data_IF_117408310603
#
_entry.id   IF_117408310603
#
_cell.length_a   1.000
_cell.length_b   1.000
_cell.length_c   1.000
_cell.angle_alpha   90.00
_cell.angle_beta   90.00
_cell.angle_gamma   90.00
#
_symmetry.space_group_name_H-M   'P 1'
#
loop_
_entity.id
_entity.type
_entity.pdbx_description
1 polymer ?
#
# COMPACT_ATOMS: atom_id res chain seq x y z
N UNK A 1 -21.56 7.07 8.82
CA UNK A 1 -21.52 8.73 9.13
C UNK A 1 -20.37 8.88 10.36
N UNK A 2 -21.34 8.44 11.68
CA UNK A 2 -20.59 9.57 13.01
C UNK A 2 -18.72 8.84 13.02
N UNK A 3 -18.30 7.91 13.15
CA UNK A 3 -17.11 7.67 12.71
C UNK A 3 -16.67 8.65 11.99
N UNK A 4 -16.81 8.58 10.82
CA UNK A 4 -16.33 9.54 9.75
C UNK A 4 -16.02 11.07 10.43
N UNK A 5 -17.27 11.99 10.70
CA UNK A 5 -17.10 12.95 11.47
C UNK A 5 -16.77 13.09 12.71
N UNK A 6 -16.35 11.79 13.60
CA UNK A 6 -14.98 11.84 14.63
C UNK A 6 -14.19 11.72 14.21
N UNK A 7 -13.80 11.13 13.21
CA UNK A 7 -12.08 11.47 12.38
C UNK A 7 -11.70 12.49 12.08
N UNK A 8 -12.70 13.19 11.08
CA UNK A 8 -12.72 14.77 10.85
C UNK A 8 -12.44 15.51 12.05
N UNK A 9 -13.23 15.66 13.34
CA UNK A 9 -13.34 16.35 14.57
C UNK A 9 -11.91 16.19 14.81
N UNK A 10 -11.39 14.66 14.58
CA UNK A 10 -10.11 14.60 15.69
C UNK A 10 -8.87 15.48 14.91
N UNK A 11 -8.75 15.15 13.40
CA UNK A 11 -7.93 15.30 12.66
C UNK A 11 -7.87 17.05 12.56
N UNK A 12 -8.90 17.75 12.21
CA UNK A 12 -8.95 19.20 12.42
C UNK A 12 -8.69 19.62 13.73
N UNK A 13 -8.50 18.96 14.90
CA UNK A 13 -8.54 19.77 16.32
C UNK A 13 -6.84 19.96 16.34
N UNK A 14 -6.05 19.62 15.46
CA UNK A 14 -4.63 20.33 15.11
C UNK A 14 -4.51 22.01 15.82
N UNK A 15 -3.87 21.99 17.24
CA UNK A 15 -2.67 21.54 17.37
C UNK A 15 -3.00 20.71 18.88
N UNK A 16 -4.06 21.50 19.43
CA UNK A 16 -4.87 20.91 20.80
C UNK A 16 -6.38 19.97 20.72
N UNK A 17 -5.76 18.57 21.22
CA UNK A 17 -7.21 17.74 21.34
C UNK A 17 -8.30 18.05 22.50
N UNK A 18 -9.36 18.65 22.73
CA UNK A 18 -10.28 18.37 23.91
C UNK A 18 -9.84 17.85 24.65
N UNK A 19 -10.02 18.20 26.01
CA UNK A 19 -10.65 17.12 27.26
C UNK A 19 -11.47 16.30 26.77
N UNK A 20 -12.65 16.71 26.13
CA UNK A 20 -14.31 15.39 25.65
C UNK A 20 -13.49 15.03 24.77
N UNK A 21 -12.76 15.37 23.85
CA UNK A 21 -12.74 14.11 22.83
C UNK A 21 -11.19 13.26 23.65
N UNK A 22 -10.85 13.43 24.38
CA UNK A 22 -10.07 12.50 25.20
C UNK A 22 -10.32 12.06 26.35
N UNK A 23 -11.08 12.29 26.82
CA UNK A 23 -12.36 11.74 27.90
C UNK A 23 -13.29 10.93 27.62
N UNK A 24 -14.29 10.74 26.56
CA UNK A 24 -14.84 11.12 26.67
C UNK A 24 -15.05 9.82 24.80
N UNK A 25 -14.61 10.72 23.99
CA UNK A 25 -14.64 9.87 22.96
C UNK A 25 -13.85 8.86 22.25
N UNK A 26 -12.43 9.10 22.93
CA UNK A 26 -11.44 7.77 23.08
C UNK A 26 -11.95 6.59 23.66
N UNK A 27 -12.08 6.90 24.86
CA UNK A 27 -12.85 5.36 25.47
C UNK A 27 -13.88 4.73 24.91
N UNK A 28 -14.61 5.75 24.34
CA UNK A 28 -15.97 5.15 23.72
C UNK A 28 -15.91 4.25 22.17
N UNK A 29 -15.10 5.28 21.27
CA UNK A 29 -13.95 4.32 20.40
C UNK A 29 -13.54 3.18 20.51
N UNK A 30 -12.78 2.86 21.42
CA UNK A 30 -12.02 1.71 22.04
C UNK A 30 -13.09 0.71 22.27
N UNK A 31 -14.04 0.85 23.01
CA UNK A 31 -14.93 0.47 23.45
C UNK A 31 -15.78 -0.23 22.42
N UNK A 32 -16.14 0.20 21.21
CA UNK A 32 -16.57 0.03 20.52
C UNK A 32 -15.87 -1.02 19.35
N UNK A 33 -14.84 -0.59 18.97
CA UNK A 33 -13.51 -1.14 18.69
C UNK A 33 -13.75 -2.59 19.04
N UNK A 34 -13.59 -3.08 20.54
CA UNK A 34 -13.09 -4.22 21.44
C UNK A 34 -14.56 -5.32 21.01
N UNK A 35 -15.98 -4.30 21.15
CA UNK A 35 -17.41 -5.28 21.29
C UNK A 35 -17.48 -4.94 20.17
N UNK A 36 -17.91 -4.62 18.92
CA UNK A 36 -18.70 -4.80 17.39
C UNK A 36 -17.84 -6.15 17.19
N UNK A 37 -18.79 -7.21 16.31
CA UNK A 37 -18.96 -7.66 15.55
C UNK A 37 -18.75 -7.23 13.59
N UNK A 38 -19.22 -5.81 13.11
CA UNK A 38 -19.36 -5.27 12.43
C UNK A 38 -17.39 -5.39 11.92
N UNK A 39 -16.94 -5.03 10.79
CA UNK A 39 -15.90 -5.41 9.79
C UNK A 39 -15.88 -3.36 9.56
N UNK A 40 -16.69 -3.12 9.26
CA UNK A 40 -17.04 -1.63 8.67
C UNK A 40 -16.86 -0.70 10.02
N UNK A 41 -17.50 -0.91 11.17
CA UNK A 41 -17.72 -0.15 12.37
C UNK A 41 -15.97 -0.06 12.83
N UNK A 42 -15.55 -1.53 13.11
CA UNK A 42 -14.74 -2.03 13.81
C UNK A 42 -13.40 -0.61 12.71
N UNK A 43 -13.20 -1.19 11.24
CA UNK A 43 -12.46 -0.10 10.29
C UNK A 43 -12.54 1.08 11.02
N UNK A 44 -13.60 1.85 10.45
CA UNK A 44 -13.62 2.87 11.07
C UNK A 44 -13.65 3.50 12.50
N UNK A 45 -13.58 2.58 13.78
CA UNK A 45 -12.77 2.94 14.84
C UNK A 45 -11.14 2.77 14.73
N UNK A 46 -10.75 1.81 14.08
CA UNK A 46 -9.46 2.28 14.00
C UNK A 46 -8.71 3.54 12.83
N UNK A 47 -9.66 3.56 11.95
CA UNK A 47 -9.30 5.31 11.72
C UNK A 47 -9.17 6.23 12.35
N UNK A 48 -10.48 6.27 13.50
CA UNK A 48 -10.37 7.28 14.47
C UNK A 48 -9.26 6.79 15.20
N UNK A 49 -9.00 5.57 15.74
CA UNK A 49 -7.62 5.73 16.68
C UNK A 49 -6.42 6.16 16.07
N UNK A 50 -6.21 5.90 14.85
CA UNK A 50 -5.17 6.47 14.48
C UNK A 50 -5.06 7.59 13.89
N UNK A 51 -6.10 8.35 13.94
CA UNK A 51 -6.47 10.30 13.89
C UNK A 51 -5.73 10.92 15.38
N UNK A 52 -6.01 9.78 16.38
CA UNK A 52 -6.06 9.96 17.18
C UNK A 52 -4.10 10.14 17.78
N UNK A 53 -4.02 9.07 17.28
CA UNK A 53 -1.95 8.93 17.25
C UNK A 53 -1.36 9.87 16.26
N UNK A 54 -1.85 10.13 15.21
CA UNK A 54 -1.64 11.16 14.55
C UNK A 54 -1.67 12.92 15.46
N UNK A 55 -2.48 13.22 15.69
CA UNK A 55 -2.78 14.22 15.86
C UNK A 55 -2.49 14.53 17.72
N UNK A 56 -2.51 14.08 18.52
CA UNK A 56 -2.66 13.63 19.91
C UNK A 56 -1.96 12.82 20.76
N UNK A 57 -1.01 12.25 19.98
CA UNK A 57 0.02 10.69 20.85
C UNK A 57 -0.19 10.98 22.44
N UNK A 58 0.94 12.63 22.70
CA UNK A 58 0.90 12.82 23.96
C UNK A 58 0.07 12.53 24.91
N UNK A 59 -1.17 13.32 24.48
CA UNK A 59 -2.64 13.06 25.01
C UNK A 59 -2.90 11.58 25.34
N UNK A 60 -2.99 10.73 24.61
CA UNK A 60 -3.12 9.37 25.15
C UNK A 60 -2.10 8.56 25.74
N UNK A 61 -0.71 8.68 25.42
CA UNK A 61 -0.05 8.26 26.19
C UNK A 61 -0.13 8.95 27.96
N UNK A 62 -0.75 9.95 28.28
CA UNK A 62 -1.02 10.58 28.86
C UNK A 62 -2.54 9.80 30.52
N UNK A 63 -3.19 9.61 28.82
CA UNK A 63 -4.37 8.98 29.48
C UNK A 63 -4.25 7.97 30.14
N UNK A 64 -5.29 7.76 31.01
CA UNK A 64 -5.39 6.34 32.17
C UNK A 64 -6.76 6.04 32.30
N UNK A 65 -7.08 4.93 32.42
CA UNK A 65 -9.05 4.80 32.83
C UNK A 65 -8.65 5.02 34.82
N UNK A 66 -9.67 5.12 35.31
CA UNK A 66 -9.89 4.72 36.63
C UNK A 66 -9.10 3.38 36.92
N UNK A 67 -8.86 2.70 36.30
CA UNK A 67 -8.24 1.05 37.03
C UNK A 67 -6.56 1.64 36.82
N UNK A 68 -5.98 2.31 36.27
CA UNK A 68 -4.86 2.84 36.04
C UNK A 68 -4.27 2.40 34.39
N UNK A 69 -4.92 1.71 33.68
CA UNK A 69 -4.48 1.23 32.40
C UNK A 69 -4.59 2.50 30.81
N UNK A 70 -3.62 2.43 30.71
CA UNK A 70 -3.33 3.22 29.86
C UNK A 70 -3.94 3.33 28.03
N UNK A 71 -3.93 4.84 27.56
CA UNK A 71 -4.53 4.78 26.28
C UNK A 71 -3.58 3.53 25.21
N UNK A 72 -2.10 3.48 24.67
CA UNK A 72 -1.62 2.70 24.33
C UNK A 72 -1.55 1.09 24.71
N UNK A 73 -2.42 0.49 25.87
CA UNK A 73 -2.49 -0.04 26.16
C UNK A 73 -4.29 -0.68 25.71
N UNK A 74 -4.95 0.11 25.80
CA UNK A 74 -6.36 -0.19 24.81
C UNK A 74 -6.31 -0.23 23.78
N UNK A 75 -5.68 0.84 22.66
CA UNK A 75 -4.67 0.97 21.53
C UNK A 75 -4.23 -1.11 20.94
N UNK A 76 -3.11 -1.39 21.61
CA UNK A 76 -2.53 -2.42 21.74
C UNK A 76 -3.66 -3.65 21.54
N UNK A 77 -4.35 -3.67 22.91
CA UNK A 77 -5.28 -4.62 23.48
C UNK A 77 -6.74 -4.83 21.60
N UNK A 78 -6.59 -3.37 21.34
CA UNK A 78 -7.47 -3.37 19.86
C UNK A 78 -6.72 -4.46 19.00
N UNK A 79 -5.62 -4.12 18.67
CA UNK A 79 -4.41 -4.40 17.74
C UNK A 79 -4.08 -5.90 17.47
N UNK A 80 -4.32 -6.52 18.87
CA UNK A 80 -3.90 -7.75 19.10
C UNK A 80 -5.51 -8.66 19.03
N UNK A 81 -6.23 -8.39 19.43
CA UNK A 81 -7.88 -8.87 18.72
C UNK A 81 -7.85 -8.89 17.61
N UNK A 82 -7.34 -7.70 16.41
CA UNK A 82 -7.25 -7.78 14.57
C UNK A 82 -6.25 -8.46 14.36
N UNK A 83 -4.92 -8.93 15.13
CA UNK A 83 -4.34 -9.87 14.40
C UNK A 83 -4.11 -10.85 14.98
N UNK A 84 -5.57 -11.68 15.76
CA UNK A 84 -5.56 -12.89 16.14
C UNK A 84 -5.33 -13.48 14.72
N UNK A 85 -4.93 -14.85 14.17
CA UNK A 85 -4.84 -15.06 13.01
C UNK A 85 -5.63 -16.15 12.70
N UNK A 86 -6.84 -16.68 13.76
CA UNK A 86 -8.31 -16.95 13.47
C UNK A 86 -9.50 -16.05 13.30
N UNK A 87 -9.32 -14.85 12.99
CA UNK A 87 -10.48 -13.73 13.23
C UNK A 87 -10.59 -13.73 11.92
N UNK A 88 -11.69 -13.27 11.82
CA UNK A 88 -12.08 -12.78 9.90
C UNK A 88 -11.11 -11.83 9.44
N UNK A 89 -11.00 -11.93 7.94
CA UNK A 89 -10.27 -11.53 6.63
C UNK A 89 -10.38 -9.89 6.99
N UNK A 90 -11.21 -9.46 6.76
CA UNK A 90 -12.05 -8.27 6.48
C UNK A 90 -11.09 -7.16 7.87
N UNK A 91 -10.77 -7.61 9.10
CA UNK A 91 -9.72 -7.24 9.99
C UNK A 91 -8.31 -6.91 9.61
N UNK A 92 -7.55 -7.83 8.72
CA UNK A 92 -6.82 -7.55 8.79
C UNK A 92 -6.19 -6.09 7.80
N UNK A 93 -6.56 -5.69 7.15
CA UNK A 93 -6.37 -4.24 6.52
C UNK A 93 -6.51 -3.00 7.70
N UNK A 94 -7.30 -3.31 8.34
CA UNK A 94 -7.25 -2.49 9.83
C UNK A 94 -6.45 -2.93 10.83
N UNK A 95 -5.64 -3.78 10.76
CA UNK A 95 -4.84 -4.20 11.97
C UNK A 95 -3.47 -4.08 11.13
N UNK A 96 -2.64 -4.08 10.10
CA UNK A 96 -1.70 -3.98 9.53
C UNK A 96 -1.99 -2.22 10.11
N UNK A 97 -2.80 -1.29 9.25
CA UNK A 97 -2.95 0.24 8.89
C UNK A 97 -2.50 0.22 10.94
N UNK A 98 -3.21 0.17 11.65
CA UNK A 98 -3.47 0.20 12.92
C UNK A 98 -1.79 0.22 13.44
N UNK A 99 -0.85 -0.84 13.16
CA UNK A 99 0.20 -1.04 14.11
C UNK A 99 1.15 -0.58 13.26
N UNK A 100 1.28 -0.32 11.73
CA UNK A 100 1.62 1.05 10.70
C UNK A 100 1.67 2.37 11.65
N UNK A 101 0.47 2.73 11.92
CA UNK A 101 0.64 3.86 13.44
C UNK A 101 1.27 4.29 14.39
N UNK A 102 1.37 3.23 15.05
CA UNK A 102 1.81 2.58 16.48
C UNK A 102 3.41 2.60 16.27
N UNK A 103 3.74 2.15 14.74
CA UNK A 103 5.48 2.26 14.32
C UNK A 103 5.63 3.30 14.01
N UNK A 104 5.05 4.35 13.70
CA UNK A 104 5.24 6.14 13.08
C UNK A 104 5.40 6.76 14.51
N UNK A 105 4.18 6.69 15.29
CA UNK A 105 3.57 7.45 16.37
C UNK A 105 4.24 7.15 17.81
N UNK A 106 4.60 6.18 18.19
CA UNK A 106 5.22 5.71 19.41
C UNK A 106 6.74 5.06 19.27
N UNK A 107 7.26 5.88 20.39
CA UNK A 107 8.84 5.37 20.00
C UNK A 107 8.81 3.71 20.98
N UNK A 108 10.11 3.45 20.86
CA UNK A 108 10.10 1.81 20.90
C UNK A 108 9.90 1.33 22.48
N UNK A 109 10.76 2.80 23.26
CA UNK A 109 10.70 2.49 24.86
C UNK A 109 8.44 2.48 25.12
N UNK A 110 8.27 3.04 24.43
CA UNK A 110 6.73 3.25 24.94
C UNK A 110 6.03 1.81 24.52
N UNK A 111 5.77 1.31 23.50
CA UNK A 111 5.59 -0.03 23.12
C UNK A 111 6.49 -1.28 23.83
N UNK A 112 7.84 -0.91 24.18
CA UNK A 112 8.76 -1.91 24.89
C UNK A 112 8.39 -3.64 24.43
N UNK A 113 8.31 -4.52 25.14
CA UNK A 113 8.02 -5.72 24.36
C UNK A 113 7.04 -6.09 23.36
N UNK A 114 6.11 -5.46 23.36
CA UNK A 114 5.06 -5.19 22.60
C UNK A 114 4.92 -5.33 21.25
N UNK A 115 6.39 -4.86 21.02
CA UNK A 115 6.54 -4.46 19.52
C UNK A 115 7.33 -6.08 19.21
N UNK A 116 7.97 -6.60 19.52
CA UNK A 116 7.69 -8.36 19.00
C UNK A 116 6.68 -8.78 18.89
N UNK A 117 5.88 -8.58 20.10
CA UNK A 117 4.12 -9.64 19.90
C UNK A 117 3.67 -8.94 18.62
N UNK A 118 3.09 -7.78 18.65
CA UNK A 118 2.96 -6.97 17.52
C UNK A 118 3.46 -7.52 16.09
N UNK A 119 4.82 -7.68 15.91
CA UNK A 119 5.23 -8.07 14.69
C UNK A 119 5.07 -9.94 14.65
N UNK A 120 5.04 -10.42 15.22
CA UNK A 120 4.98 -11.50 15.64
C UNK A 120 3.46 -12.23 15.07
N UNK A 121 2.42 -11.22 15.71
CA UNK A 121 1.08 -11.34 15.52
C UNK A 121 0.40 -11.43 14.31
N UNK A 122 1.31 -9.63 13.52
CA UNK A 122 1.55 -9.60 11.93
C UNK A 122 1.87 -10.57 11.27
N UNK A 123 3.09 -11.18 11.36
CA UNK A 123 2.97 -12.44 10.59
C UNK A 123 1.78 -13.62 10.86
N UNK A 124 2.28 -13.90 11.84
CA UNK A 124 0.94 -14.57 11.89
C UNK A 124 -0.20 -14.56 11.04
N UNK A 125 -0.77 -13.43 11.41
CA UNK A 125 -2.14 -12.60 10.71
C UNK A 125 -1.89 -12.85 9.16
N UNK A 126 -0.79 -12.63 8.42
CA UNK A 126 -0.22 -12.77 7.34
C UNK A 126 -0.51 -14.14 6.51
N UNK A 127 0.12 -15.24 7.98
CA UNK A 127 0.49 -16.17 7.19
C UNK A 127 -0.91 -16.72 7.19
N UNK A 128 -2.24 -16.26 7.32
CA UNK A 128 -3.27 -16.91 7.74
C UNK A 128 -4.36 -16.80 6.48
N UNK A 129 -3.87 -15.65 5.45
CA UNK A 129 -4.54 -15.03 4.90
C UNK A 129 -4.82 -16.02 3.59
N UNK A 130 -6.05 -16.11 2.84
CA UNK A 130 -6.44 -17.11 1.84
C UNK A 130 -5.29 -16.69 0.99
N UNK A 131 -5.06 -17.66 -0.26
CA UNK A 131 -4.57 -17.44 -1.50
C UNK A 131 -5.70 -18.15 -2.53
N UNK A 132 -6.19 -17.09 -3.25
CA UNK A 132 -7.65 -17.25 -3.80
C UNK A 132 -6.72 -18.41 -5.10
N UNK A 133 -7.00 -19.98 -5.10
CA UNK A 133 -6.88 -20.39 -6.67
C UNK A 133 -8.34 -20.82 -6.78
N UNK A 134 -9.07 -20.35 -7.63
CA UNK A 134 -10.23 -20.74 -7.78
C UNK A 134 -10.23 -22.58 -8.46
N UNK A 135 -9.41 -23.26 -8.50
CA UNK A 135 -8.84 -24.64 -8.81
C UNK A 135 -8.34 -24.71 -7.83
N UNK A 136 -8.61 -25.54 -6.55
CA UNK A 136 -8.72 -26.65 -5.44
C UNK A 136 -8.96 -26.16 -4.29
N UNK A 137 -9.33 -27.11 -3.49
CA UNK A 137 -9.65 -27.00 -2.07
C UNK A 137 -8.78 -27.26 -1.23
N UNK A 138 -7.87 -26.54 -1.31
CA UNK A 138 -6.78 -27.09 -0.45
C UNK A 138 -6.75 -25.64 0.21
N UNK A 139 -6.46 -25.21 1.62
CA UNK A 139 -6.15 -24.01 2.44
C UNK A 139 -4.51 -23.71 1.72
N UNK A 140 -4.37 -23.01 0.97
CA UNK A 140 -3.10 -22.72 0.61
C UNK A 140 -3.03 -21.09 1.70
N UNK A 141 -1.49 -21.54 2.80
CA UNK A 141 -1.30 -20.35 3.09
C UNK A 141 0.16 -19.76 2.43
N UNK A 142 0.45 -18.75 2.75
CA UNK A 142 2.09 -18.17 2.43
C UNK A 142 3.06 -18.78 2.40
N UNK A 143 3.29 -20.03 3.52
CA UNK A 143 3.71 -21.14 3.67
C UNK A 143 3.50 -22.02 2.90
N UNK A 144 2.70 -22.37 2.51
CA UNK A 144 2.42 -23.58 1.89
C UNK A 144 3.26 -23.58 0.31
N UNK A 145 3.48 -22.19 0.03
CA UNK A 145 3.72 -21.96 -1.43
C UNK A 145 5.36 -22.99 -1.57
N UNK A 146 5.19 -24.25 -1.58
CA UNK A 146 6.72 -24.71 -2.52
C UNK A 146 7.26 -24.09 -4.04
N UNK A 147 8.06 -23.55 -3.87
CA UNK A 147 8.73 -23.35 -5.03
C UNK A 147 8.90 -21.69 -5.21
N UNK A 148 7.95 -20.59 -4.51
CA UNK A 148 8.76 -19.10 -4.51
C UNK A 148 7.73 -18.28 -5.41
N UNK A 149 7.55 -19.02 -6.29
CA UNK A 149 6.29 -18.44 -7.36
C UNK A 149 5.17 -17.88 -6.31
N UNK A 150 4.89 -16.23 -5.94
CA UNK A 150 3.88 -15.86 -5.19
C UNK A 150 3.00 -15.78 -6.46
N UNK A 151 1.52 -16.39 -6.45
CA UNK A 151 0.98 -16.00 -7.65
C UNK A 151 0.12 -14.15 -7.12
N UNK A 152 1.01 -13.22 -8.46
CA UNK A 152 0.75 -11.94 -7.87
C UNK A 152 -1.09 -11.68 -7.95
N UNK A 153 -1.48 -12.58 -9.21
CA UNK A 153 -2.54 -12.12 -9.68
C UNK A 153 -3.92 -12.28 -8.10
N UNK A 154 -3.69 -12.47 -6.77
CA UNK A 154 -4.01 -12.26 -5.94
C UNK A 154 -3.44 -11.14 -5.08
N UNK A 155 -3.26 -10.60 -5.80
CA UNK A 155 -2.80 -8.96 -5.00
C UNK A 155 -3.43 -7.80 -5.89
N UNK A 156 -3.82 -8.04 -6.68
CA UNK A 156 -4.56 -7.52 -8.04
C UNK A 156 -5.74 -6.74 -7.31
N UNK A 157 -6.82 -7.72 -6.34
CA UNK A 157 -7.84 -7.39 -6.37
C UNK A 157 -8.31 -7.88 -5.43
N UNK A 158 -9.49 -7.55 -4.83
CA UNK A 158 -10.14 -8.09 -3.26
C UNK A 158 -9.84 -7.51 -2.17
N UNK A 159 -10.78 -7.66 -1.11
CA UNK A 159 -10.41 -7.48 0.15
C UNK A 159 -9.09 -8.50 0.72
N UNK A 160 -9.11 -9.55 0.00
CA UNK A 160 -7.71 -10.27 0.84
C UNK A 160 -6.49 -9.46 0.44
N UNK A 161 -6.33 -9.26 -1.30
CA UNK A 161 -4.98 -8.67 -1.47
C UNK A 161 -5.01 -7.31 -0.82
N UNK A 162 -5.60 -6.49 -0.46
CA UNK A 162 -5.56 -5.00 0.08
C UNK A 162 -5.08 -5.58 1.56
N UNK A 163 -5.64 -6.77 2.18
CA UNK A 163 -5.42 -7.35 3.69
C UNK A 163 -3.86 -7.57 3.92
N UNK A 164 -3.33 -7.92 2.22
CA UNK A 164 -1.95 -8.45 2.50
C UNK A 164 -1.15 -7.47 2.33
N UNK A 165 -1.43 -6.48 1.39
CA UNK A 165 -0.43 -5.32 1.14
C UNK A 165 -0.35 -4.45 2.81
N UNK A 166 -1.34 -4.21 2.99
CA UNK A 166 -1.38 -3.52 4.46
C UNK A 166 -1.13 -4.78 5.53
N UNK A 167 -0.65 -5.40 5.96
CA UNK A 167 0.27 -6.31 6.65
C UNK A 167 1.60 -6.54 6.51
N UNK A 168 1.90 -6.18 5.11
CA UNK A 168 3.78 -6.33 4.31
C UNK A 168 3.67 -5.12 4.87
N UNK A 169 2.95 -3.80 4.46
CA UNK A 169 3.13 -2.61 4.99
C UNK A 169 4.01 -2.13 6.13
N UNK A 170 3.25 -3.07 7.05
CA UNK A 170 4.41 -2.72 8.51
C UNK A 170 5.38 -3.61 8.38
N UNK A 171 5.88 -4.21 7.54
CA UNK A 171 7.28 -4.77 7.87
C UNK A 171 8.17 -3.60 6.79
N UNK A 172 7.62 -2.73 6.02
CA UNK A 172 8.36 -1.96 5.04
C UNK A 172 8.06 -0.80 5.89
N UNK A 173 7.61 -0.29 6.67
CA UNK A 173 7.41 0.62 7.88
C UNK A 173 8.77 0.16 8.84
N UNK A 174 9.15 -0.81 8.88
CA UNK A 174 10.13 -1.24 10.17
C UNK A 174 10.99 -1.22 9.39
N UNK A 175 11.50 -1.72 8.24
CA UNK A 175 12.79 -1.79 7.46
C UNK A 175 13.07 -0.79 6.85
N UNK A 176 11.90 0.36 7.00
CA UNK A 176 12.29 2.13 6.97
C UNK A 176 13.04 2.65 8.36
N UNK A 177 12.37 1.81 9.25
CA UNK A 177 12.97 2.56 10.61
C UNK A 177 14.20 2.26 11.57
N UNK A 178 14.20 0.93 11.01
CA UNK A 178 15.35 0.06 11.92
C UNK A 178 15.57 -1.34 11.00
N UNK A 179 16.38 -0.94 10.11
CA UNK A 179 16.53 -1.81 9.08
C UNK A 179 17.27 -3.28 9.57
N UNK A 180 18.50 -2.82 10.81
CA UNK A 180 19.18 -4.11 11.38
C UNK A 180 18.69 -5.02 12.02
N UNK A 181 17.59 -3.86 12.84
CA UNK A 181 16.34 -4.87 13.61
C UNK A 181 15.47 -5.37 13.03
N UNK A 182 15.49 -5.16 12.00
CA UNK A 182 13.87 -6.13 10.92
C UNK A 182 14.84 -7.05 10.35
N UNK A 183 15.82 -7.18 9.67
CA UNK A 183 16.67 -8.00 9.02
C UNK A 183 16.56 -9.42 10.34
N UNK A 184 17.13 -8.82 11.64
CA UNK A 184 17.28 -9.85 12.45
C UNK A 184 16.12 -10.33 13.11
N UNK A 185 14.74 -9.42 13.47
CA UNK A 185 13.68 -10.34 14.04
C UNK A 185 13.49 -10.95 12.98
N UNK A 186 13.43 -10.88 11.34
CA UNK A 186 13.04 -11.67 10.50
C UNK A 186 13.65 -13.04 10.40
N UNK A 187 14.70 -12.86 10.42
CA UNK A 187 15.73 -13.91 10.39
C UNK A 187 15.87 -15.32 11.52
N UNK A 188 15.21 -14.51 12.41
CA UNK A 188 15.12 -15.27 13.69
C UNK A 188 13.61 -16.22 13.73
N UNK A 189 12.77 -15.40 13.19
CA UNK A 189 11.09 -16.09 13.64
C UNK A 189 11.24 -17.59 12.11
N UNK A 190 10.75 -18.69 12.66
CA UNK A 190 10.49 -19.66 11.91
C UNK A 190 9.07 -19.57 11.21
N UNK A 191 9.05 -19.85 9.79
CA UNK A 191 7.74 -20.52 9.57
C UNK A 191 7.86 -21.33 9.76
N UNK A 192 6.23 -22.29 9.30
CA UNK A 192 5.83 -23.46 9.51
C UNK A 192 6.82 -25.00 9.14
N UNK A 193 7.69 -24.72 8.70
CA UNK A 193 8.54 -25.64 8.18
C UNK A 193 9.96 -25.54 8.60
N UNK A 194 10.37 -24.35 9.27
CA UNK A 194 11.60 -24.17 10.12
C UNK A 194 12.26 -23.43 9.81
N UNK A 195 12.02 -22.65 8.91
CA UNK A 195 12.79 -21.73 7.73
C UNK A 195 12.65 -20.41 8.27
N UNK A 196 13.69 -19.40 7.63
CA UNK A 196 13.33 -18.37 8.77
C UNK A 196 12.73 -17.20 7.45
N UNK A 197 11.17 -16.80 8.01
CA UNK A 197 10.37 -16.07 7.52
C UNK A 197 10.80 -14.55 6.37
N UNK A 198 12.13 -14.23 6.71
CA UNK A 198 12.98 -12.87 5.72
C UNK A 198 12.47 -13.17 4.24
N UNK A 199 13.01 -14.49 3.78
CA UNK A 199 13.02 -14.78 2.39
C UNK A 199 11.46 -14.89 1.65
N UNK A 200 10.39 -15.06 2.27
CA UNK A 200 9.42 -15.24 2.12
C UNK A 200 8.47 -13.64 2.06
N UNK A 201 8.78 -13.23 3.22
CA UNK A 201 8.04 -11.58 3.14
C UNK A 201 8.79 -10.61 2.42
N UNK A 202 10.06 -10.79 2.13
CA UNK A 202 11.07 -9.78 1.17
C UNK A 202 10.36 -10.10 0.02
N UNK A 203 10.32 -11.38 -0.59
CA UNK A 203 9.42 -11.67 -1.92
C UNK A 203 8.38 -11.45 -2.10
N UNK A 204 7.57 -11.32 -0.92
CA UNK A 204 5.80 -11.02 -0.95
C UNK A 204 5.72 -9.67 -1.16
N UNK A 205 6.80 -8.80 -0.09
CA UNK A 205 7.10 -6.98 -0.62
C UNK A 205 7.40 -6.63 -1.99
N UNK A 206 8.35 -7.29 -2.43
CA UNK A 206 8.74 -7.03 -4.15
C UNK A 206 7.71 -7.01 -4.64
N UNK A 207 6.67 -8.37 -4.26
CA UNK A 207 5.10 -8.80 -5.50
C UNK A 207 4.31 -7.72 -5.09
N UNK A 208 4.33 -7.02 -3.43
CA UNK A 208 3.42 -5.95 -3.56
C UNK A 208 3.50 -4.44 -4.13
N UNK A 209 5.03 -4.54 -4.50
CA UNK A 209 5.13 -2.92 -5.02
C UNK A 209 4.73 -2.59 -5.71
N UNK A 210 4.17 -3.17 -7.28
CA UNK A 210 3.68 -2.41 -8.03
C UNK A 210 1.96 -2.31 -7.56
N UNK A 211 1.50 -2.66 -6.59
CA UNK A 211 -0.11 -2.52 -6.54
C UNK A 211 -0.01 -1.63 -5.05
N UNK A 212 1.11 -0.68 -5.16
CA UNK A 212 0.67 0.12 -4.15
C UNK A 212 0.47 1.93 -4.84
N UNK A 213 -0.81 2.27 -4.72
CA UNK A 213 -1.25 3.54 -5.34
C UNK A 213 -1.72 4.77 -4.58
N UNK A 214 -1.26 4.37 -3.10
CA UNK A 214 -1.35 5.56 -2.12
C UNK A 214 -0.25 6.63 -2.48
N UNK A 215 -0.15 7.73 -2.70
CA UNK A 215 0.88 8.79 -2.84
C UNK A 215 1.90 8.41 -1.83
N UNK A 216 1.46 8.22 -0.28
CA UNK A 216 2.28 8.41 0.88
C UNK A 216 2.89 6.81 0.91
N UNK A 217 2.18 5.90 0.47
CA UNK A 217 2.75 4.58 0.41
C UNK A 217 4.02 3.53 -0.30
N UNK A 218 3.69 4.48 -1.76
CA UNK A 218 4.73 4.69 -2.74
C UNK A 218 6.14 5.55 -2.33
N UNK A 219 5.99 6.93 -1.52
CA UNK A 219 7.17 7.21 -1.01
C UNK A 219 7.82 6.41 -0.08
N UNK A 220 6.60 5.78 1.17
CA UNK A 220 7.54 5.16 2.18
C UNK A 220 8.22 3.85 1.86
N UNK A 221 7.61 3.58 0.59
CA UNK A 221 8.11 1.53 0.11
C UNK A 221 9.44 2.47 -0.73
N UNK A 222 9.57 3.23 -1.81
CA UNK A 222 10.43 3.93 -1.91
C UNK A 222 11.73 3.84 -1.20
N UNK A 223 11.32 4.84 -0.41
CA UNK A 223 12.51 5.15 0.21
C UNK A 223 13.19 3.76 1.16
N UNK A 224 12.30 3.10 1.82
CA UNK A 224 12.83 1.93 2.53
C UNK A 224 13.65 0.65 2.04
N UNK A 225 13.07 0.53 0.39
CA UNK A 225 13.52 0.17 -0.22
C UNK A 225 15.22 0.77 -0.88
N UNK A 226 15.11 1.63 -0.69
CA UNK A 226 16.45 2.47 -1.74
C UNK A 226 17.18 2.38 -0.13
N UNK A 227 17.02 2.57 0.83
CA UNK A 227 18.14 2.34 2.10
C UNK A 227 18.30 0.95 2.37
N UNK A 228 17.24 0.17 2.28
CA UNK A 228 17.56 -1.67 2.65
C UNK A 228 18.53 -2.28 1.31
N UNK A 229 18.26 -1.52 0.39
CA UNK A 229 19.05 -1.83 -0.89
C UNK A 229 20.59 -1.45 -0.64
N UNK A 230 20.73 -0.08 -0.20
CA UNK A 230 22.19 0.09 0.10
C UNK A 230 22.63 -0.34 1.44
N UNK A 231 21.80 -0.53 2.78
CA UNK A 231 22.40 -1.23 3.72
C UNK A 231 22.59 -2.16 3.37
N UNK A 232 22.23 -3.59 2.28
CA UNK A 232 22.34 -5.26 2.20
C UNK A 232 23.75 -4.98 1.00
N UNK A 233 24.00 -3.65 0.18
CA UNK A 233 25.32 -3.65 -0.56
C UNK A 233 26.45 -3.16 0.35
N UNK A 234 25.96 -2.40 1.26
CA UNK A 234 27.17 -1.99 2.20
C UNK A 234 28.13 -2.73 3.42
N UNK A 235 26.94 -3.63 4.08
CA UNK A 235 27.16 -4.40 4.96
C UNK A 235 27.66 -5.88 4.67
N UNK A 236 27.13 -5.96 3.22
CA UNK A 236 27.45 -7.30 2.81
C UNK A 236 26.44 -8.63 3.39
N UNK A 237 24.99 -8.48 3.91
CA UNK A 237 24.59 -9.18 4.23
C UNK A 237 23.86 -10.25 3.78
N UNK A 238 25.00 -11.16 4.41
CA UNK A 238 24.16 -12.69 2.93
C UNK A 238 22.90 -13.21 3.52
N UNK A 239 22.26 -12.85 4.33
CA UNK A 239 20.54 -13.24 4.42
C UNK A 239 19.66 -13.10 3.70
N UNK A 240 19.82 -11.33 2.94
CA UNK A 240 19.33 -10.71 1.79
C UNK A 240 19.73 -11.48 0.76
N UNK A 241 21.26 -11.37 0.36
CA UNK A 241 22.08 -11.19 -0.74
C UNK A 241 21.96 -12.59 -1.43
N UNK A 242 21.59 -13.48 -0.60
CA UNK A 242 21.51 -15.14 -1.41
C UNK A 242 19.97 -15.30 -1.76
N UNK A 243 19.00 -14.40 -1.41
CA UNK A 243 17.32 -15.18 -1.55
C UNK A 243 17.16 -14.48 -3.04
N UNK A 244 17.04 -15.40 -3.65
CA UNK A 244 16.22 -15.42 -4.80
C UNK A 244 15.19 -14.91 -5.36
N UNK A 245 14.33 -14.57 -6.40
CA UNK A 245 12.89 -14.22 -6.68
C UNK A 245 13.02 -14.45 -8.11
N UNK A 246 11.28 -14.38 -8.52
CA UNK A 246 11.18 -14.40 -10.03
C UNK A 246 11.69 -12.37 -10.64
N UNK A 247 12.02 -13.23 -11.51
CA UNK A 247 12.30 -11.68 -12.40
C UNK A 247 11.45 -11.27 -13.12
N UNK A 248 12.04 -11.64 -14.78
CA UNK A 248 11.14 -11.91 -15.95
C UNK A 248 10.48 -12.81 -16.56
N UNK A 249 9.53 -12.84 -17.18
CA UNK A 249 9.03 -13.95 -17.70
C UNK A 249 9.80 -14.31 -18.85
N UNK A 250 9.89 -15.57 -19.06
CA UNK A 250 10.81 -16.28 -20.06
C UNK A 250 9.85 -16.87 -21.30
N UNK A 251 9.70 -16.02 -22.61
CA UNK A 251 9.51 -16.07 -23.96
C UNK A 251 9.67 -17.18 -24.15
N UNK A 252 8.80 -18.21 -24.54
CA UNK A 252 9.01 -19.58 -24.83
C UNK A 252 9.08 -19.36 -26.41
N UNK A 253 10.23 -19.16 -26.68
CA UNK A 253 10.96 -19.09 -28.36
C UNK A 253 11.12 -20.09 -28.95
N UNK A 254 10.58 -21.38 -28.32
CA UNK A 254 10.15 -22.22 -29.46
C UNK A 254 8.96 -22.63 -30.02
N UNK A 255 8.03 -21.90 -29.39
CA UNK A 255 6.38 -21.90 -29.90
C UNK A 255 6.58 -21.11 -31.27
N UNK A 256 5.93 -22.11 -32.87
CA UNK A 256 6.50 -21.39 -33.59
C UNK A 256 5.22 -20.36 -33.52
N UNK A 257 5.81 -19.36 -34.54
CA UNK A 257 4.86 -17.87 -34.49
C UNK A 257 3.86 -17.99 -35.21
N UNK A 258 2.54 -17.95 -34.45
CA UNK A 258 1.44 -17.53 -35.03
C UNK A 258 0.71 -16.59 -33.80
N UNK A 259 0.75 -15.41 -34.45
CA UNK A 259 0.41 -14.03 -33.92
C UNK A 259 -1.50 -14.45 -34.37
N UNK A 260 -1.95 -15.37 -33.26
CA UNK A 260 -3.73 -15.07 -33.48
C UNK A 260 -3.63 -14.75 -31.77
N UNK A 261 -4.68 -13.87 -31.36
CA UNK A 261 -5.14 -13.09 -30.62
C UNK A 261 -5.46 -14.50 -29.88
N UNK A 262 -4.96 -15.19 -28.67
CA UNK A 262 -5.30 -16.69 -28.10
C UNK A 262 -5.89 -16.37 -26.91
N UNK A 263 -7.01 -17.41 -26.99
CA UNK A 263 -8.04 -17.28 -26.26
C UNK A 263 -7.78 -17.19 -24.74
N UNK A 264 -8.13 -16.95 -23.68
CA UNK A 264 -8.08 -16.70 -22.27
C UNK A 264 -8.09 -18.52 -21.79
N UNK A 265 -8.39 -19.44 -22.07
CA UNK A 265 -8.47 -20.79 -22.15
C UNK A 265 -7.23 -21.05 -22.44
N UNK A 266 -6.68 -21.23 -23.56
CA UNK A 266 -5.51 -21.40 -24.17
C UNK A 266 -4.21 -21.03 -23.32
N UNK A 267 -3.94 -19.95 -22.82
CA UNK A 267 -3.09 -19.42 -21.47
C UNK A 267 -3.08 -20.04 -20.17
N UNK A 268 -3.94 -20.65 -19.82
CA UNK A 268 -4.21 -21.46 -18.52
C UNK A 268 -2.94 -22.95 -18.92
N UNK A 269 -2.91 -23.52 -19.57
CA UNK A 269 -1.78 -24.42 -19.63
C UNK A 269 -0.02 -24.45 -19.74
N UNK A 270 -0.48 -23.63 -19.25
CA UNK A 270 1.69 -22.65 -19.92
C UNK A 270 2.22 -22.65 -18.53
N UNK A 271 2.60 -23.37 -18.66
CA UNK A 271 4.14 -23.16 -16.81
C UNK A 271 4.78 -22.49 -17.29
N UNK A 272 4.35 -21.03 -17.23
CA UNK A 272 5.05 -19.97 -17.03
C UNK A 272 6.71 -19.71 -16.23
N UNK A 273 7.94 -20.22 -16.97
CA UNK A 273 9.03 -20.27 -16.74
C UNK A 273 9.52 -18.63 -16.16
N UNK A 274 10.02 -18.06 -15.16
CA UNK A 274 10.47 -17.03 -14.87
C UNK A 274 11.57 -17.06 -15.17
N UNK A 275 12.62 -16.08 -15.15
CA UNK A 275 14.10 -15.67 -14.80
C UNK A 275 14.50 -15.45 -13.18
N UNK A 276 14.81 -16.61 -12.63
CA UNK A 276 15.20 -16.23 -11.09
C UNK A 276 16.60 -14.91 -11.17
N UNK A 277 16.21 -14.44 -9.99
CA UNK A 277 17.35 -13.20 -10.01
C UNK A 277 17.24 -12.99 -8.57
N UNK A 278 18.68 -12.46 -8.15
CA UNK A 278 18.68 -12.41 -6.95
C UNK A 278 18.01 -10.90 -6.36
N UNK A 279 17.27 -10.66 -5.12
CA UNK A 279 16.53 -10.18 -4.31
C UNK A 279 17.04 -8.41 -4.59
N UNK A 280 17.73 -8.05 -4.06
CA UNK A 280 18.69 -7.06 -5.17
C UNK A 280 18.50 -6.33 -6.18
N UNK A 281 18.50 -7.53 -7.02
CA UNK A 281 18.53 -7.13 -8.51
C UNK A 281 17.18 -6.86 -8.37
N UNK A 282 16.29 -7.35 -8.05
CA UNK A 282 14.30 -7.20 -7.99
C UNK A 282 14.45 -5.97 -7.77
N UNK A 283 14.67 -5.83 -6.05
CA UNK A 283 14.72 -4.25 -5.20
C UNK A 283 15.02 -3.02 -6.54
N UNK A 284 16.46 -3.60 -7.01
CA UNK A 284 16.86 -2.06 -8.09
C UNK A 284 16.01 -2.10 -9.06
N UNK A 285 14.95 -3.20 -9.96
CA UNK A 285 14.27 -2.95 -11.04
C UNK A 285 13.05 -2.12 -10.16
N UNK A 286 12.34 -2.81 -9.06
CA UNK A 286 11.15 -1.95 -8.81
C UNK A 286 11.73 -0.26 -8.42
N UNK A 287 12.54 -0.12 -8.23
CA UNK A 287 13.22 1.25 -8.17
C UNK A 287 13.24 2.12 -9.59
N UNK A 288 13.64 1.30 -10.19
CA UNK A 288 13.79 1.58 -11.24
C UNK A 288 12.47 2.10 -12.55
N UNK A 289 11.41 1.13 -12.19
CA UNK A 289 10.34 1.16 -12.53
C UNK A 289 9.25 2.45 -11.66
N UNK A 290 9.79 2.87 -10.67
CA UNK A 290 8.84 3.77 -10.18
C UNK A 290 9.86 5.06 -10.81
N UNK A 291 10.77 5.23 -11.07
CA UNK A 291 11.35 6.19 -11.81
C UNK A 291 10.73 6.52 -13.20
N UNK A 292 10.77 4.93 -14.05
CA UNK A 292 10.41 5.54 -15.03
C UNK A 292 8.90 5.74 -15.18
N UNK A 293 7.82 5.58 -14.27
CA UNK A 293 6.71 5.97 -13.87
C UNK A 293 6.05 7.32 -13.67
N UNK A 294 7.56 7.98 -13.07
CA UNK A 294 7.62 9.63 -12.60
C UNK A 294 8.03 9.86 -13.65
N UNK A 295 8.94 9.47 -14.86
CA UNK A 295 9.11 10.45 -15.83
C UNK A 295 8.21 10.05 -16.69
N UNK A 296 7.35 9.15 -17.44
CA UNK A 296 6.07 9.51 -17.93
C UNK A 296 5.50 10.42 -17.71
N UNK A 297 4.77 10.36 -16.21
CA UNK A 297 3.98 11.39 -16.08
C UNK A 297 4.24 12.64 -16.38
N UNK A 298 5.66 12.92 -15.85
CA UNK A 298 6.07 14.32 -16.19
C UNK A 298 6.03 14.89 -17.67
N UNK A 299 5.99 13.97 -18.57
CA UNK A 299 5.75 13.99 -19.79
C UNK A 299 4.23 14.38 -20.40
N UNK A 300 3.39 13.10 -19.64
CA UNK A 300 2.16 13.76 -20.04
C UNK A 300 1.53 15.30 -19.54
N UNK A 301 1.83 15.91 -18.51
CA UNK A 301 1.93 16.98 -17.79
C UNK A 301 2.48 18.23 -18.89
N UNK A 302 2.92 17.68 -19.64
CA UNK A 302 3.53 19.10 -20.82
C UNK A 302 2.60 18.97 -22.23
N UNK A 303 2.13 17.43 -22.83
CA UNK A 303 1.63 17.53 -23.84
C UNK A 303 0.18 17.81 -23.70
N UNK A 304 -0.35 18.08 -22.63
CA UNK A 304 -2.09 18.89 -22.63
C UNK A 304 -1.86 20.15 -22.61
N UNK A 305 -0.93 21.01 -22.47
CA UNK A 305 -0.66 22.27 -22.79
C UNK A 305 -0.45 22.70 -24.26
N UNK A 306 -0.47 21.60 -24.88
CA UNK A 306 -0.34 21.95 -26.81
C UNK A 306 -1.51 21.86 -27.45
N UNK A 307 -2.71 20.98 -26.75
CA UNK A 307 -3.67 21.13 -27.38
C UNK A 307 -4.49 22.59 -27.35
N UNK A 308 -4.11 23.72 -28.35
CA UNK A 308 -4.77 24.64 -29.23
C UNK A 308 -6.20 24.14 -29.59
N UNK A 309 -7.36 24.15 -29.22
CA UNK A 309 -8.46 23.84 -30.17
C UNK A 309 -8.83 24.94 -31.30
N UNK A 310 -8.83 24.04 -32.26
CA UNK A 310 -8.95 24.96 -33.63
C UNK A 310 -10.39 24.31 -33.83
N UNK A 311 -11.29 25.56 -33.13
CA UNK A 311 -12.29 25.76 -33.22
C UNK A 311 -13.06 25.95 -35.14
N UNK A 312 -13.09 24.86 -35.56
CA UNK A 312 -13.73 24.89 -37.09
C UNK A 312 -15.66 24.90 -36.86
N UNK A 313 -15.76 26.54 -37.13
CA UNK A 313 -16.93 26.97 -37.44
C UNK A 313 -17.45 26.05 -38.73
N UNK A 314 -18.29 25.59 -39.04
CA UNK A 314 -19.16 25.03 -39.81
C UNK A 314 -20.60 25.09 -39.89
N UNK A 315 -21.25 26.15 -39.97
CA UNK A 315 -22.69 26.67 -40.40
C UNK A 315 -23.64 25.56 -41.31
N UNK A 316 -24.37 24.85 -40.96
CA UNK A 316 -25.54 24.43 -42.11
C UNK A 316 -27.05 23.93 -41.38
N UNK A 317 -28.40 24.68 -41.18
CA UNK A 317 -29.64 24.30 -40.75
C UNK A 317 -29.54 23.21 -41.35
N UNK A 318 -30.75 22.62 -40.16
CA UNK A 318 -31.73 22.09 -40.70
C UNK A 318 -33.10 21.94 -39.90
N UNK A 319 -34.25 22.38 -40.30
CA UNK A 319 -35.75 22.85 -39.64
C UNK A 319 -36.21 21.88 -39.49
N UNK A 320 -36.88 21.84 -38.24
CA UNK A 320 -38.15 20.59 -38.51
C UNK A 320 -38.81 21.20 -37.22
N UNK A 321 -40.37 21.48 -37.67
CA UNK A 321 -41.19 22.07 -37.04
C UNK A 321 -41.66 21.35 -35.30
N UNK A 322 -42.22 21.99 -34.49
CA UNK A 322 -43.28 21.50 -33.15
C UNK A 322 -44.35 20.53 -33.81
N UNK A 323 -44.39 19.73 -32.17
CA UNK A 323 -46.19 19.49 -32.01
C UNK A 323 -45.93 19.15 -30.21
N UNK A 324 -46.89 19.63 -29.99
CA UNK A 324 -48.21 19.32 -28.55
C UNK A 324 -47.88 19.29 -27.31
N UNK A 325 -47.90 20.04 -26.32
CA UNK A 325 -48.46 20.57 -25.07
C UNK A 325 -48.05 19.63 -23.68
N UNK A 326 -47.65 20.33 -23.18
CA UNK A 326 -48.40 20.34 -21.89
C UNK A 326 -48.51 19.43 -20.70
N UNK A 327 -47.61 19.87 -19.59
CA UNK A 327 -48.68 20.20 -18.12
C UNK A 327 -47.68 21.06 -17.45
N UNK A 328 -47.58 22.33 -16.41
CA UNK A 328 -46.82 22.49 -15.80
C UNK A 328 -48.37 22.42 -14.07
N UNK A 329 -47.43 21.89 -12.90
CA UNK A 329 -47.85 22.07 -11.92
C UNK A 329 -46.25 21.64 -10.76
N UNK A 330 -45.75 22.41 -10.34
CA UNK A 330 -46.17 23.61 -9.02
C UNK A 330 -45.37 22.46 -7.45
N UNK A 331 -44.66 23.44 -7.70
CA UNK A 331 -43.27 23.66 -6.29
C UNK A 331 -44.15 22.86 -5.16
N UNK A 332 -43.52 22.32 -4.13
CA UNK A 332 -43.64 22.04 -2.93
C UNK A 332 -42.15 22.46 -2.06
N UNK A 333 -41.82 23.43 -1.15
CA UNK A 333 -40.87 23.28 -0.40
C UNK A 333 -40.99 22.15 0.59
N UNK A 334 -39.03 21.97 0.70
CA UNK A 334 -38.42 21.66 1.67
C UNK A 334 -37.04 21.51 1.42
N UNK A 335 -36.25 22.78 2.27
CA UNK A 335 -35.34 23.34 1.89
C UNK A 335 -33.94 22.36 2.59
N UNK A 336 -33.36 21.82 2.22
CA UNK A 336 -31.76 21.81 2.75
C UNK A 336 -31.55 21.22 3.92
N UNK A 337 -30.86 20.20 3.94
CA UNK A 337 -29.90 19.67 4.51
C UNK A 337 -29.18 18.18 3.84
N UNK A 338 -28.57 18.83 2.37
CA UNK A 338 -28.42 17.23 0.99
C UNK A 338 -26.94 17.28 0.36
N UNK A 339 -26.07 18.40 1.25
CA UNK A 339 -24.62 18.35 -0.14
C UNK A 339 -23.62 18.09 1.25
N UNK A 340 -24.05 16.84 2.79
CA UNK A 340 -22.70 16.98 3.56
C UNK A 340 -22.51 14.97 3.37
N UNK A 341 -23.22 14.36 2.72
CA UNK A 341 -23.14 13.18 2.87
C UNK A 341 -22.59 12.05 2.00
N UNK A 342 -21.48 12.07 1.01
CA UNK A 342 -21.39 12.21 -0.56
C UNK A 342 -19.98 11.64 -0.10
N UNK A 343 -19.36 11.37 1.14
CA UNK A 343 -18.33 10.83 1.57
C UNK A 343 -17.99 9.16 1.19
N UNK A 344 -17.75 8.90 0.17
CA UNK A 344 -17.60 7.79 -0.53
C UNK A 344 -15.56 7.71 -0.09
N UNK A 345 -15.39 7.74 0.80
CA UNK A 345 -13.80 7.19 1.11
C UNK A 345 -14.13 5.56 0.76
N UNK A 346 -13.87 5.59 -0.47
CA UNK A 346 -13.15 3.99 -1.06
C UNK A 346 -12.70 3.49 -0.10
N UNK A 347 -13.08 2.29 0.86
CA UNK A 347 -12.03 1.28 1.21
C UNK A 347 -12.54 0.54 -0.23
N UNK A 348 -11.34 0.82 -1.13
CA UNK A 348 -11.48 -0.43 -2.65
C UNK A 348 -12.58 -1.39 -2.10
N UNK A 349 -13.78 -1.34 -2.67
CA UNK A 349 -14.33 -2.79 -2.78
C UNK A 349 -14.20 -2.45 -4.08
N UNK A 350 -13.88 -3.31 -4.97
CA UNK A 350 -13.80 -3.47 -6.37
C UNK A 350 -15.17 -3.95 -6.86
N UNK A 351 -15.94 -3.48 -7.35
CA UNK A 351 -16.89 -3.59 -8.63
C UNK A 351 -17.21 -2.14 -8.79
N UNK A 352 -16.80 -1.84 -10.36
CA UNK A 352 -17.76 -1.32 -11.12
C UNK A 352 -16.23 -1.04 -12.23
N UNK A 353 -16.93 -1.45 -13.64
CA UNK A 353 -15.97 -0.62 -14.68
C UNK A 353 -16.96 0.44 -15.01
N UNK A 354 -16.91 1.95 -14.77
CA UNK A 354 -17.54 2.91 -15.76
C UNK A 354 -16.76 4.04 -15.65
N UNK A 355 -16.11 3.90 -17.08
CA UNK A 355 -15.95 5.63 -17.60
C UNK A 355 -15.55 6.83 -16.94
N UNK A 356 -14.73 7.50 -17.14
CA UNK A 356 -14.51 8.91 -17.04
C UNK A 356 -15.10 9.46 -15.97
N UNK A 357 -14.50 11.08 -15.90
CA UNK A 357 -14.96 12.39 -15.29
C UNK A 357 -14.84 11.84 -13.52
N UNK A 358 -13.88 11.48 -12.82
CA UNK A 358 -13.60 11.80 -11.12
C UNK A 358 -12.98 13.60 -11.64
N UNK A 359 -13.31 14.26 -11.04
CA UNK A 359 -13.25 15.40 -10.68
C UNK A 359 -12.29 15.23 -9.33
N UNK A 360 -10.60 15.42 -9.32
CA UNK A 360 -10.01 15.17 -8.38
C UNK A 360 -10.56 15.88 -7.03
N UNK A 361 -11.64 14.58 -6.43
CA UNK A 361 -11.70 15.17 -5.13
C UNK A 361 -10.59 14.92 -3.91
N UNK A 362 -10.01 15.85 -3.73
CA UNK A 362 -8.70 15.78 -2.90
C UNK A 362 -8.69 14.72 -1.84
N UNK A 363 -8.48 13.91 -1.89
CA UNK A 363 -8.82 12.76 -0.51
C UNK A 363 -8.15 13.15 0.37
N UNK A 364 -8.05 13.78 1.74
CA UNK A 364 -7.59 14.22 2.96
C UNK A 364 -6.48 13.73 3.03
N UNK A 365 -5.08 13.64 2.45
CA UNK A 365 -3.95 13.24 3.18
C UNK A 365 -4.51 12.61 4.83
N UNK A 366 -3.52 11.08 5.04
CA UNK A 366 -4.02 10.26 5.97
C UNK A 366 -2.92 11.06 7.09
N UNK A 367 -3.67 11.31 8.10
CA UNK A 367 -3.13 12.93 8.91
C UNK A 367 -1.86 11.64 9.78
N UNK A 368 -1.57 10.76 9.71
CA UNK A 368 -0.70 9.84 10.31
C UNK A 368 0.70 10.03 10.01
N UNK A 369 1.29 10.10 8.15
CA UNK A 369 1.90 10.53 7.15
C UNK A 369 2.42 12.23 7.92
N UNK A 370 1.33 12.79 7.75
CA UNK A 370 1.76 14.42 7.38
C UNK A 370 3.21 15.00 7.94
N UNK A 371 3.57 14.33 9.13
CA UNK A 371 5.24 14.52 9.60
C UNK A 371 5.94 13.60 9.11
N UNK A 372 5.96 12.49 8.31
CA UNK A 372 6.84 11.93 7.95
C UNK A 372 7.50 12.26 6.83
N UNK A 373 9.18 12.44 7.21
CA UNK A 373 10.11 12.86 5.66
C UNK A 373 10.03 12.40 4.50
N UNK A 374 9.13 11.49 4.42
CA UNK A 374 9.19 10.59 3.49
C UNK A 374 8.10 11.56 2.72
N UNK A 375 7.13 12.52 3.20
CA UNK A 375 6.38 12.92 2.18
C UNK A 375 6.32 14.41 1.66
N UNK A 376 7.87 14.98 2.32
CA UNK A 376 8.58 16.17 1.43
C UNK A 376 9.37 15.33 0.41
N UNK A 377 9.38 13.77 -0.05
CA UNK A 377 10.60 13.35 -0.81
C UNK A 377 10.72 13.67 -2.01
N UNK A 378 11.35 14.46 -2.91
CA UNK A 378 11.29 14.27 -4.16
C UNK A 378 11.80 12.97 -4.58
N UNK A 379 10.68 12.24 -5.60
CA UNK A 379 11.08 10.66 -5.49
C UNK A 379 12.04 10.99 -7.11
N UNK A 380 11.36 11.73 -7.67
CA UNK A 380 12.71 11.67 -9.34
C UNK A 380 14.50 11.83 -8.63
N UNK A 381 14.19 12.93 -7.91
CA UNK A 381 15.69 13.70 -6.99
C UNK A 381 16.27 12.39 -6.89
N UNK A 382 15.57 11.67 -5.37
CA UNK A 382 16.18 10.99 -5.09
C UNK A 382 16.32 9.40 -5.35
N UNK A 383 15.45 8.68 -6.89
CA UNK A 383 16.04 7.71 -7.22
C UNK A 383 17.14 8.22 -8.16
N UNK A 384 17.37 9.64 -8.82
CA UNK A 384 18.58 9.62 -9.63
C UNK A 384 19.64 9.82 -8.57
N UNK A 385 19.72 9.89 -7.76
CA UNK A 385 20.84 10.19 -7.09
C UNK A 385 21.16 8.74 -6.36
N UNK A 386 20.07 7.90 -6.12
CA UNK A 386 20.48 6.32 -5.49
C UNK A 386 21.47 5.94 -6.65
N UNK A 387 20.77 5.59 -8.09
CA UNK A 387 21.21 5.21 -9.11
C UNK A 387 22.51 5.68 -9.56
N UNK A 388 22.71 6.91 -9.37
CA UNK A 388 24.16 7.24 -9.92
C UNK A 388 25.03 7.33 -8.89
N UNK A 389 24.93 6.88 -7.24
CA UNK A 389 25.86 6.24 -6.44
C UNK A 389 25.97 4.88 -6.47
N UNK A 390 25.37 3.98 -7.05
CA UNK A 390 24.93 2.88 -7.29
C UNK A 390 25.58 2.37 -8.62
N UNK A 391 26.03 3.33 -9.52
CA UNK A 391 26.71 2.97 -10.77
C UNK A 391 28.30 3.36 -10.50
N UNK A 392 28.49 3.80 -9.75
CA UNK A 392 30.11 3.87 -9.63
C UNK A 392 30.28 2.93 -8.30
N UNK A 393 29.74 2.12 -8.01
CA UNK A 393 30.54 0.90 -7.41
C UNK A 393 30.63 -0.19 -7.69
N UNK A 394 31.07 -1.45 -7.65
CA UNK A 394 31.70 -2.28 -8.27
C UNK A 394 30.41 -3.30 -8.53
N UNK A 395 29.79 -3.28 -7.27
CA UNK A 395 28.60 -4.07 -6.99
C UNK A 395 27.47 -4.22 -8.46
N UNK A 396 27.64 -2.99 -8.82
CA UNK A 396 26.80 -2.36 -10.21
C UNK A 396 26.88 -3.57 -11.50
N UNK A 397 28.19 -4.12 -11.66
CA UNK A 397 28.16 -5.27 -12.68
C UNK A 397 27.11 -6.07 -12.43
N UNK A 398 26.39 -6.46 -10.87
CA UNK A 398 25.51 -7.26 -10.68
C UNK A 398 24.04 -7.16 -11.70
N UNK A 399 23.96 -5.52 -11.27
CA UNK A 399 22.73 -5.34 -11.90
C UNK A 399 22.63 -5.01 -13.24
N UNK A 400 23.84 -4.39 -13.94
CA UNK A 400 23.98 -4.05 -15.31
C UNK A 400 23.50 -5.39 -16.43
N UNK A 401 23.75 -6.72 -15.71
CA UNK A 401 23.28 -7.89 -16.42
C UNK A 401 21.94 -8.37 -16.53
N UNK A 402 21.07 -7.58 -16.26
CA UNK A 402 19.54 -7.82 -15.95
C UNK A 402 18.92 -6.79 -16.59
N UNK A 403 19.73 -5.50 -17.35
CA UNK A 403 18.78 -4.17 -17.87
C UNK A 403 17.98 -4.74 -19.15
N UNK A 404 16.66 -4.09 -19.51
CA UNK A 404 16.09 -4.18 -20.64
C UNK A 404 16.62 -2.85 -21.39
N UNK A 405 16.82 -2.85 -22.75
CA UNK A 405 16.73 -1.75 -23.47
C UNK A 405 15.94 -0.52 -23.04
N UNK A 406 14.86 -0.53 -22.67
CA UNK A 406 14.29 0.55 -21.70
C UNK A 406 14.40 1.16 -20.68
N UNK A 407 15.42 0.15 -19.85
CA UNK A 407 15.74 0.70 -18.61
C UNK A 407 17.30 1.35 -18.84
N UNK A 408 17.93 0.81 -19.69
CA UNK A 408 19.26 1.24 -20.16
C UNK A 408 19.09 2.87 -21.08
N UNK A 409 17.82 2.82 -21.43
CA UNK A 409 17.97 4.00 -22.48
C UNK A 409 17.26 5.24 -21.36
N UNK A 410 16.44 4.80 -20.13
CA UNK A 410 16.03 5.87 -19.20
C UNK A 410 16.91 6.10 -18.34
N UNK A 411 18.14 5.08 -17.70
CA UNK A 411 18.87 5.66 -16.91
C UNK A 411 20.27 6.69 -18.57
N UNK A 412 20.18 6.37 -19.62
CA UNK A 412 21.21 7.66 -20.25
C UNK A 412 20.55 8.57 -20.49
N UNK A 413 19.10 8.86 -20.72
CA UNK A 413 18.39 9.94 -20.44
C UNK A 413 18.63 10.81 -19.69
N UNK A 414 18.77 10.06 -18.18
CA UNK A 414 18.61 11.25 -17.22
C UNK A 414 19.92 11.05 -16.75
N UNK A 415 20.97 10.55 -17.40
CA UNK A 415 22.60 11.03 -16.89
C UNK A 415 23.00 10.03 -15.96
N UNK A 416 22.57 9.22 -15.58
CA UNK A 416 22.92 8.13 -14.73
C UNK A 416 23.88 7.19 -15.44
N UNK A 417 23.61 6.72 -16.58
CA UNK A 417 24.83 5.98 -17.53
C UNK A 417 25.94 6.98 -18.71
N UNK A 418 26.39 6.55 -19.02
CA UNK A 418 27.43 7.00 -20.21
C UNK A 418 26.35 6.47 -21.24
N UNK A 419 26.11 7.62 -22.43
CA UNK A 419 25.53 6.85 -23.71
C UNK A 419 26.09 6.41 -24.56
#
# INVERSE_FOLDING_TARGET
>A
AALKLVCALVTYSAPNLSSVLIQRVFPAVVHVAITSSDAIIISGCCDVLRCFLAVGVDRILDWHDDEGNNGVGYILHVTSRLLDPSGPVEWATAAGRLVCAMLLRLQTEQLGENVDLLLRGTLARLSTLPLTSESQSSNRTLYTLDGGNLNTANLEAGSVGGARQSLVFVFVVLCRLQPEAAINFLASVPDPTGQPVIGKLMRLWCACQPFYFAPHEIRISILALSNLLLYVITTQDSRLMQIQTDGGEIDDHYAPTTVASRTRNEQRDRTHDFLQIPLVVKMYKLLLNELIKVLEESVDEVSDDDEEEEEETDDENEVIEANGMGVRAELSTTGEIDELATFKCATHSMNDHSDSDSEDMMVPDDPIYSKDPAMTLDVKEHLCELFRNLSKQSFYNEFSRYHTEVELSVLQKTGILPT
#
